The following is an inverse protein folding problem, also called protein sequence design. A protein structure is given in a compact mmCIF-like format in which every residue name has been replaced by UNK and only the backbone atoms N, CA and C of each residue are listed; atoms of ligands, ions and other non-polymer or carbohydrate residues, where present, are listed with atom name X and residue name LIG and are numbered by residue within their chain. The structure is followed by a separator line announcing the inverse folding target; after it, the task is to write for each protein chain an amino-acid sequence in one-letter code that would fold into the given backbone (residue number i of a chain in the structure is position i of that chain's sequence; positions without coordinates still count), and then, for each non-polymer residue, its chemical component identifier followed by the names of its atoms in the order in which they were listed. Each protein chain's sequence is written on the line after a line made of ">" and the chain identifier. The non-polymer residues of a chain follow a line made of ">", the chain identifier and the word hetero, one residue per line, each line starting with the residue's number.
data_IF_784610002019
#
_entry.id   IF_784610002019
#
_cell.length_a   1.000
_cell.length_b   1.000
_cell.length_c   1.000
_cell.angle_alpha   90.00
_cell.angle_beta   90.00
_cell.angle_gamma   90.00
#
_symmetry.space_group_name_H-M   'P 1'
#
loop_
_entity.id
_entity.type
_entity.pdbx_description
1 polymer ?
#
# COMPACT_ATOMS: atom_id res chain seq x y z
N UNK A 1 -9.05 4.40 -5.52
CA UNK A 1 -7.34 4.57 -5.50
C UNK A 1 -6.98 3.60 -6.65
N UNK A 2 -7.30 2.64 -6.62
CA UNK A 2 -6.62 1.60 -7.74
C UNK A 2 -6.33 1.95 -8.78
N UNK A 3 -7.19 3.18 -9.54
CA UNK A 3 -7.24 3.45 -10.97
C UNK A 3 -5.78 4.21 -11.15
N UNK A 4 -5.25 4.96 -10.12
CA UNK A 4 -4.84 6.20 -10.37
C UNK A 4 -3.43 6.15 -9.86
N UNK A 5 -2.71 5.46 -9.30
CA UNK A 5 -1.55 5.33 -8.63
C UNK A 5 -0.55 3.65 -8.97
N UNK A 6 -0.17 3.68 -10.47
CA UNK A 6 0.65 2.51 -10.44
C UNK A 6 1.82 2.14 -9.86
N UNK A 7 1.93 2.71 -8.67
CA UNK A 7 3.10 2.48 -7.72
C UNK A 7 2.48 3.40 -6.47
N UNK A 8 1.75 2.95 -5.50
CA UNK A 8 1.52 3.48 -4.10
C UNK A 8 2.88 3.14 -3.14
N UNK A 9 3.43 4.82 -2.99
CA UNK A 9 4.54 4.42 -2.27
C UNK A 9 4.21 4.11 -0.29
N UNK A 10 4.92 3.55 0.05
CA UNK A 10 4.74 3.59 1.82
C UNK A 10 3.87 4.55 2.27
N UNK A 11 4.20 5.91 1.96
CA UNK A 11 3.95 6.85 1.98
C UNK A 11 2.38 7.12 1.99
N UNK A 12 1.85 6.91 0.68
CA UNK A 12 0.59 6.87 0.45
C UNK A 12 -0.45 6.29 0.79
N UNK A 13 0.33 4.83 1.03
CA UNK A 13 -0.52 3.43 1.67
C UNK A 13 -0.86 4.15 2.89
N UNK A 14 0.35 4.61 3.51
CA UNK A 14 0.19 4.92 5.29
C UNK A 14 -0.88 6.56 5.05
N UNK A 15 -1.33 6.99 4.38
CA UNK A 15 -1.96 8.54 4.66
C UNK A 15 -3.61 7.56 4.11
N UNK A 16 -3.66 6.87 3.51
CA UNK A 16 -5.08 6.19 2.89
C UNK A 16 -5.43 5.29 3.86
N UNK A 17 -4.11 4.38 4.90
CA UNK A 17 -4.73 3.75 5.64
C UNK A 17 -5.04 4.78 7.05
N UNK A 18 -4.91 5.16 7.72
CA UNK A 18 -4.30 6.04 8.79
C UNK A 18 -4.93 4.83 10.09
N UNK A 19 -6.02 4.43 9.91
CA UNK A 19 -6.51 3.00 11.17
C UNK A 19 -5.22 1.83 10.88
N UNK A 20 -4.82 2.11 9.73
CA UNK A 20 -3.87 0.43 10.02
C UNK A 20 -2.47 0.72 10.73
N UNK A 21 -2.16 0.16 11.64
CA UNK A 21 -0.73 -0.01 12.01
C UNK A 21 0.00 -0.63 10.94
N UNK A 22 0.99 0.42 10.39
CA UNK A 22 2.01 -0.19 9.48
C UNK A 22 3.23 -0.67 10.57
N UNK A 23 3.39 -1.58 9.65
CA UNK A 23 4.93 -2.96 9.84
C UNK A 23 5.63 -3.08 8.77
N UNK A 24 7.02 -3.58 8.94
CA UNK A 24 7.90 -3.70 8.07
C UNK A 24 7.04 -5.32 7.30
N UNK A 25 6.46 -5.57 7.68
CA UNK A 25 5.72 -7.06 7.30
C UNK A 25 4.91 -6.94 6.25
N UNK A 26 3.68 -6.30 7.23
CA UNK A 26 2.05 -6.07 6.33
C UNK A 26 2.33 -4.82 5.35
N UNK A 27 3.28 -3.80 5.42
CA UNK A 27 3.94 -2.84 4.10
C UNK A 27 4.18 -3.36 3.31
N UNK A 28 5.18 -4.38 3.43
CA UNK A 28 5.21 -5.55 2.13
C UNK A 28 4.49 -6.44 1.44
N UNK A 29 3.54 -6.73 2.15
CA UNK A 29 2.86 -7.93 2.03
C UNK A 29 1.72 -6.37 1.13
N UNK A 30 1.19 -5.67 1.54
CA UNK A 30 0.29 -4.80 0.84
C UNK A 30 1.41 -4.51 -0.39
N UNK A 31 1.99 -3.96 -0.29
CA UNK A 31 2.74 -3.27 -1.84
C UNK A 31 3.07 -4.82 -2.68
N UNK A 32 3.33 -5.70 -2.20
CA UNK A 32 2.89 -6.98 -3.07
C UNK A 32 1.60 -7.21 -3.42
N UNK A 33 0.80 -7.53 -2.54
CA UNK A 33 -1.04 -7.17 -3.08
C UNK A 33 -0.85 -5.96 -4.54
N UNK A 34 -0.66 -4.90 -4.46
CA UNK A 34 -0.90 -4.13 -4.80
C UNK A 34 -0.03 -3.91 -6.54
N UNK A 35 0.98 -4.74 -6.19
CA UNK A 35 2.25 -5.17 -7.47
C UNK A 35 1.37 -6.42 -8.05
N UNK A 36 0.47 -7.09 -7.71
CA UNK A 36 0.42 -8.42 -8.25
C UNK A 36 -1.16 -8.29 -8.81
N UNK A 37 -2.13 -7.64 -8.12
CA UNK A 37 -3.11 -6.91 -8.90
C UNK A 37 -3.23 -5.98 -9.92
N UNK A 38 -1.91 -5.73 -10.71
CA UNK A 38 -1.94 -5.71 -11.98
C UNK A 38 -2.53 -6.17 -13.39
#
# INVERSE_FOLDING_TARGET
>A
MFFYTRYPNSTLLKSYFPDVRFNKNNTAQLVKWFSNFR
#
